data_IF_996849063094
#
_entry.id   IF_996849063094
#
_cell.length_a   1.000
_cell.length_b   1.000
_cell.length_c   1.000
_cell.angle_alpha   90.00
_cell.angle_beta   90.00
_cell.angle_gamma   90.00
#
_symmetry.space_group_name_H-M   'P 1'
#
loop_
_entity.id
_entity.type
_entity.pdbx_description
1 polymer ?
#
# COMPACT_ATOMS: atom_id res chain seq x y z
N UNK A 1 -10.36 0.59 -24.87
CA UNK A 1 -10.20 1.46 -23.43
C UNK A 1 -11.40 0.85 -22.10
N UNK A 2 -11.02 0.18 -21.62
CA UNK A 2 -11.36 -0.09 -20.31
C UNK A 2 -11.11 0.55 -19.12
N UNK A 3 -11.91 1.67 -18.79
CA UNK A 3 -12.14 2.49 -17.43
C UNK A 3 -11.62 1.23 -16.39
N UNK A 4 -10.69 1.05 -16.18
CA UNK A 4 -10.09 0.25 -14.51
C UNK A 4 -9.79 1.55 -13.71
N UNK A 5 -11.12 2.20 -13.36
CA UNK A 5 -11.16 3.24 -12.19
C UNK A 5 -11.63 2.53 -11.36
N UNK A 6 -10.98 1.48 -10.80
CA UNK A 6 -11.16 0.71 -9.58
C UNK A 6 -11.29 2.10 -8.34
N UNK A 7 -12.05 2.15 -8.22
CA UNK A 7 -12.44 3.00 -6.96
C UNK A 7 -11.44 2.79 -6.23
N UNK A 8 -9.92 3.69 -6.29
CA UNK A 8 -9.28 3.27 -4.94
C UNK A 8 -9.32 3.86 -3.82
N UNK A 9 -9.80 3.20 -2.96
CA UNK A 9 -9.82 3.48 -1.29
C UNK A 9 -8.85 4.20 -1.47
N UNK A 10 -9.00 5.13 -0.77
CA UNK A 10 -8.05 6.72 -0.44
C UNK A 10 -7.50 6.12 0.48
N UNK A 11 -5.47 6.05 0.46
CA UNK A 11 -4.89 5.54 1.67
C UNK A 11 -4.68 6.57 2.68
N UNK A 12 -4.49 6.32 3.98
CA UNK A 12 -4.15 6.81 5.17
C UNK A 12 -3.22 8.17 4.95
N UNK A 13 -3.06 8.84 5.33
CA UNK A 13 -2.12 9.98 5.26
C UNK A 13 -0.91 10.44 6.09
N UNK A 14 -0.44 9.72 6.66
CA UNK A 14 0.36 10.00 8.22
C UNK A 14 1.02 8.62 7.69
N UNK A 15 2.51 8.61 8.23
CA UNK A 15 3.51 7.27 7.82
C UNK A 15 3.12 6.61 9.23
N UNK A 16 2.54 6.87 10.28
CA UNK A 16 2.20 5.79 11.33
C UNK A 16 0.96 4.97 10.84
N UNK A 17 0.00 5.18 10.57
CA UNK A 17 -1.11 4.80 10.19
C UNK A 17 -0.54 3.92 8.68
N UNK A 18 -0.20 4.47 7.56
CA UNK A 18 0.59 3.87 6.42
C UNK A 18 0.78 2.70 7.60
N UNK A 19 1.69 2.04 8.06
CA UNK A 19 2.99 1.37 8.42
C UNK A 19 2.17 0.02 9.30
N UNK A 20 0.84 1.07 10.13
CA UNK A 20 -0.21 0.05 10.70
C UNK A 20 -0.74 -0.94 9.77
N UNK A 21 -1.08 -0.17 8.49
CA UNK A 21 -2.11 -0.60 7.48
C UNK A 21 -1.11 -2.17 6.81
N UNK A 22 0.04 -1.70 6.45
CA UNK A 22 1.20 -2.46 6.16
C UNK A 22 1.02 -3.53 6.81
N UNK A 23 1.13 -3.42 7.92
CA UNK A 23 1.15 -4.77 9.11
C UNK A 23 0.40 -5.87 8.39
N UNK A 24 -0.98 -4.85 8.87
CA UNK A 24 -1.99 -5.88 8.53
C UNK A 24 -2.72 -6.47 7.29
N UNK A 25 -2.41 -5.73 5.88
CA UNK A 25 -2.28 -5.93 4.85
C UNK A 25 -1.18 -7.51 4.54
N UNK A 26 -0.09 -7.46 5.13
CA UNK A 26 0.60 -8.14 5.29
C UNK A 26 0.44 -9.26 5.95
N UNK A 27 -0.20 -9.45 6.96
CA UNK A 27 -1.28 -10.55 7.70
C UNK A 27 -2.39 -11.11 6.93
N UNK A 28 -2.77 -10.49 6.28
CA UNK A 28 -3.86 -10.88 5.46
C UNK A 28 -3.85 -11.54 4.16
N UNK A 29 -2.60 -10.76 3.78
CA UNK A 29 -1.96 -11.61 2.09
C UNK A 29 -1.04 -13.14 2.89
N UNK A 30 -0.86 -12.88 4.29
CA UNK A 30 0.27 -14.64 4.80
C UNK A 30 -1.37 -15.68 4.88
N UNK A 31 -2.18 -14.81 5.27
CA UNK A 31 -3.22 -15.94 5.78
C UNK A 31 -3.66 -16.36 4.54
N UNK A 32 -4.31 -15.45 3.23
CA UNK A 32 -5.06 -15.98 1.99
C UNK A 32 -4.44 -17.18 1.43
N UNK A 33 -5.09 -17.99 0.52
CA UNK A 33 -4.26 -19.07 -0.31
C UNK A 33 -3.50 -18.29 -1.23
N UNK A 34 -2.60 -18.69 -1.95
CA UNK A 34 -1.39 -17.98 -2.84
C UNK A 34 -2.13 -18.22 -4.08
N UNK A 35 -1.79 -17.08 -4.57
CA UNK A 35 -2.74 -16.78 -5.99
C UNK A 35 -4.20 -16.42 -6.43
N UNK A 36 -4.75 -16.40 -4.74
CA UNK A 36 -5.77 -16.17 -4.64
C UNK A 36 -6.18 -14.22 -5.09
N UNK A 37 -7.35 -14.21 -5.31
CA UNK A 37 -7.89 -12.75 -5.36
C UNK A 37 -7.21 -11.77 -4.33
N UNK A 38 -7.66 -12.33 -2.89
CA UNK A 38 -7.35 -11.60 -1.85
C UNK A 38 -5.66 -11.51 -1.54
N UNK A 39 -4.96 -12.44 -1.83
CA UNK A 39 -3.29 -12.72 -1.96
C UNK A 39 -2.97 -11.85 -3.42
N UNK A 40 -3.52 -11.34 -4.44
CA UNK A 40 -3.05 -10.91 -5.18
C UNK A 40 -3.34 -9.22 -4.81
N UNK A 41 -4.90 -9.15 -4.45
CA UNK A 41 -5.45 -7.90 -4.07
C UNK A 41 -4.34 -6.72 -3.03
N UNK A 42 -3.96 -8.16 -2.07
CA UNK A 42 -3.20 -8.09 -0.44
C UNK A 42 -1.54 -7.41 -1.09
N UNK A 43 -1.15 -7.53 -2.19
CA UNK A 43 0.25 -7.59 -2.96
C UNK A 43 -0.11 -6.59 -3.63
N UNK A 44 -0.75 -6.10 -4.54
CA UNK A 44 -1.04 -4.44 -5.12
C UNK A 44 -1.39 -3.57 -3.62
N UNK A 45 -1.93 -3.42 -3.06
CA UNK A 45 -2.55 -2.71 -1.81
C UNK A 45 -1.03 -2.26 -0.88
N UNK A 46 -0.22 -3.72 -0.78
CA UNK A 46 1.26 -3.16 -0.41
C UNK A 46 2.02 -2.17 -0.80
N UNK A 47 2.27 -2.41 -2.07
CA UNK A 47 2.90 -1.63 -2.98
C UNK A 47 2.50 -0.20 -3.09
N UNK A 48 1.19 0.14 -3.16
CA UNK A 48 0.37 1.38 -2.54
C UNK A 48 0.90 2.20 -1.49
N UNK A 49 1.28 1.34 -0.54
CA UNK A 49 1.38 1.86 0.63
C UNK A 49 2.90 2.11 0.72
N UNK A 50 3.29 1.07 0.42
CA UNK A 50 5.13 1.43 0.03
C UNK A 50 5.54 2.47 -0.60
N UNK A 51 4.45 2.67 -1.58
CA UNK A 51 4.89 4.03 -2.63
C UNK A 51 4.56 5.37 -1.54
N UNK A 52 3.65 5.41 -0.73
CA UNK A 52 2.84 6.94 0.10
C UNK A 52 3.57 6.97 1.51
N UNK A 53 4.37 5.86 1.99
CA UNK A 53 5.07 5.45 3.13
C UNK A 53 7.04 6.55 2.08
N UNK A 54 7.23 6.10 1.16
CA UNK A 54 8.61 6.67 0.65
C UNK A 54 7.79 8.20 0.45
N UNK A 55 7.28 8.52 -0.03
CA UNK A 55 6.82 9.88 -0.30
C UNK A 55 6.75 10.63 0.91
N UNK A 56 6.17 10.56 1.87
CA UNK A 56 6.24 10.85 3.19
C UNK A 56 7.01 10.99 3.93
N UNK A 57 8.41 10.15 3.58
CA UNK A 57 9.51 10.11 4.14
C UNK A 57 10.50 11.08 3.69
N UNK A 58 10.14 11.20 2.01
CA UNK A 58 11.01 12.24 1.45
C UNK A 58 10.49 13.38 1.23
N UNK A 59 9.32 13.61 1.93
CA UNK A 59 8.71 15.26 1.98
C UNK A 59 9.72 15.71 3.64
N UNK A 60 10.12 14.71 4.36
CA UNK A 60 10.06 15.07 5.76
C UNK A 60 11.83 14.93 5.61
N UNK A 61 13.03 14.16 4.44
CA UNK A 61 14.00 14.42 4.53
C UNK A 61 14.27 14.86 2.97
N UNK A 62 14.50 15.65 2.35
CA UNK A 62 14.88 15.55 0.70
C UNK A 62 16.29 15.22 0.28
N UNK A 63 16.08 14.69 -0.65
CA UNK A 63 17.70 14.23 -0.86
C UNK A 63 18.94 16.03 -1.03
N UNK A 64 19.79 15.48 -0.90
CA UNK A 64 20.38 16.52 -1.21
C UNK A 64 20.91 16.43 -2.95
N UNK A 65 20.33 17.55 -3.32
CA UNK A 65 20.75 18.01 -4.95
C UNK A 65 21.95 18.43 -5.21
#
# INVERSE_FOLDING_TARGET
>A
MVDHEAASTPLPQTRDELLALHRETRRQRNAAPHGSHDHVAAIDLLGRIEVEVARIERAADPPLI
#
